data_IF_248522507160
#
_entry.id   IF_248522507160
#
_cell.length_a   1.000
_cell.length_b   1.000
_cell.length_c   1.000
_cell.angle_alpha   90.00
_cell.angle_beta   90.00
_cell.angle_gamma   90.00
#
_symmetry.space_group_name_H-M   'P 1'
#
loop_
_entity.id
_entity.type
_entity.pdbx_description
1 polymer ?
2 non-polymer ?
3 non-polymer ?
4 non-polymer ?
5 water ?
#
# COMPACT_ATOMS: atom_id res chain seq x y z
N UNK A 1 -3.97 -1.27 23.91
CA UNK A 1 -3.16 -1.50 25.16
C UNK A 1 -2.22 -0.34 25.45
N UNK A 2 -2.33 0.16 26.68
CA UNK A 2 -1.49 1.22 27.18
C UNK A 2 -0.03 0.75 27.31
N UNK A 3 0.16 -0.49 27.74
CA UNK A 3 1.49 -1.05 27.91
C UNK A 3 2.26 -1.09 26.60
N UNK A 4 1.57 -1.50 25.53
CA UNK A 4 2.20 -1.62 24.23
C UNK A 4 2.61 -0.25 23.72
N UNK A 5 1.76 0.74 23.94
CA UNK A 5 2.12 2.13 23.60
C UNK A 5 3.37 2.57 24.35
N UNK A 6 3.39 2.27 25.65
CA UNK A 6 4.48 2.74 26.50
C UNK A 6 5.79 2.06 26.13
N UNK A 7 5.71 0.77 25.78
CA UNK A 7 6.88 0.03 25.27
C UNK A 7 7.46 0.63 24.00
N UNK A 8 6.59 0.93 23.04
CA UNK A 8 7.01 1.49 21.77
C UNK A 8 7.61 2.88 21.94
N UNK A 9 6.92 3.71 22.72
CA UNK A 9 7.35 5.10 22.87
C UNK A 9 8.66 5.22 23.66
N UNK A 10 8.92 4.24 24.52
CA UNK A 10 10.13 4.21 25.34
C UNK A 10 11.32 3.52 24.65
N UNK A 11 11.05 2.85 23.55
CA UNK A 11 12.09 2.12 22.82
C UNK A 11 13.00 3.08 22.03
N UNK A 12 14.28 2.73 21.97
CA UNK A 12 15.24 3.36 21.06
C UNK A 12 14.91 2.92 19.65
N UNK A 13 14.93 3.87 18.72
CA UNK A 13 14.59 3.62 17.35
C UNK A 13 15.89 3.45 16.58
N UNK A 14 16.18 2.21 16.13
CA UNK A 14 17.41 1.98 15.39
C UNK A 14 17.45 2.83 14.13
N UNK A 15 18.61 2.96 13.51
CA UNK A 15 18.77 3.77 12.31
C UNK A 15 18.11 3.10 11.11
N UNK A 16 17.84 3.89 10.08
CA UNK A 16 17.34 3.32 8.81
C UNK A 16 18.35 2.33 8.23
N UNK A 17 19.64 2.62 8.41
CA UNK A 17 20.71 1.72 7.98
C UNK A 17 20.52 0.34 8.65
N UNK A 18 20.50 0.32 9.97
CA UNK A 18 20.30 -0.91 10.73
C UNK A 18 19.02 -1.68 10.36
N UNK A 19 17.92 -0.94 10.18
CA UNK A 19 16.62 -1.55 9.90
C UNK A 19 16.49 -1.98 8.43
N UNK A 20 17.43 -1.54 7.60
CA UNK A 20 17.46 -1.89 6.17
C UNK A 20 16.23 -1.42 5.40
N UNK A 21 15.54 -0.40 5.93
CA UNK A 21 14.30 0.08 5.29
C UNK A 21 14.52 0.89 4.00
N UNK A 22 15.76 1.22 3.67
CA UNK A 22 16.04 1.93 2.42
C UNK A 22 16.14 0.96 1.22
N UNK A 23 16.18 -0.33 1.52
CA UNK A 23 16.35 -1.39 0.52
C UNK A 23 15.04 -1.72 -0.20
N UNK A 24 15.05 -1.68 -1.52
CA UNK A 24 13.92 -2.20 -2.29
C UNK A 24 13.66 -3.69 -1.99
N UNK A 25 14.73 -4.44 -1.73
CA UNK A 25 14.62 -5.88 -1.46
C UNK A 25 14.24 -6.26 -0.03
N UNK A 26 13.96 -5.25 0.80
CA UNK A 26 13.52 -5.42 2.20
C UNK A 26 12.49 -6.55 2.42
N UNK A 27 12.63 -7.27 3.54
CA UNK A 27 11.68 -8.30 3.97
C UNK A 27 11.30 -8.09 5.43
N UNK A 28 10.02 -8.25 5.73
CA UNK A 28 9.53 -8.10 7.10
C UNK A 28 9.42 -9.43 7.85
N UNK A 29 9.59 -10.55 7.14
CA UNK A 29 9.32 -11.88 7.71
C UNK A 29 10.00 -12.13 9.06
N UNK A 30 11.21 -11.63 9.24
CA UNK A 30 12.02 -11.90 10.44
C UNK A 30 11.79 -10.85 11.54
N UNK A 31 10.90 -9.89 11.28
CA UNK A 31 10.69 -8.79 12.21
C UNK A 31 9.49 -9.05 13.09
N UNK A 32 9.58 -8.65 14.36
CA UNK A 32 8.46 -8.68 15.27
C UNK A 32 7.54 -7.49 14.97
N UNK A 33 6.30 -7.56 15.46
CA UNK A 33 5.39 -6.44 15.32
C UNK A 33 6.01 -5.13 15.86
N UNK A 34 6.64 -5.24 17.03
CA UNK A 34 7.35 -4.11 17.63
C UNK A 34 8.39 -3.53 16.68
N UNK A 35 9.17 -4.40 16.05
CA UNK A 35 10.15 -3.95 15.09
C UNK A 35 9.49 -3.27 13.87
N UNK A 36 8.34 -3.76 13.41
CA UNK A 36 7.65 -3.08 12.29
C UNK A 36 7.23 -1.66 12.69
N UNK A 37 6.87 -1.50 13.97
CA UNK A 37 6.48 -0.20 14.50
C UNK A 37 7.68 0.71 14.61
N UNK A 38 8.81 0.18 15.07
CA UNK A 38 10.01 0.99 15.13
C UNK A 38 10.41 1.46 13.73
N UNK A 39 10.31 0.58 12.75
CA UNK A 39 10.60 0.91 11.34
C UNK A 39 9.72 2.07 10.88
N UNK A 40 8.45 1.99 11.20
CA UNK A 40 7.50 3.03 10.82
C UNK A 40 7.94 4.37 11.41
N UNK A 41 8.21 4.42 12.70
CA UNK A 41 8.71 5.64 13.35
C UNK A 41 9.94 6.21 12.63
N UNK A 42 10.87 5.33 12.27
CA UNK A 42 12.05 5.74 11.52
C UNK A 42 11.74 6.31 10.13
N UNK A 43 10.73 5.77 9.45
CA UNK A 43 10.26 6.32 8.18
C UNK A 43 9.76 7.76 8.35
N UNK A 44 8.93 7.99 9.37
CA UNK A 44 8.42 9.33 9.63
C UNK A 44 9.59 10.25 9.93
N UNK A 45 10.56 9.75 10.70
CA UNK A 45 11.67 10.58 11.18
C UNK A 45 12.63 10.96 10.05
N UNK A 46 13.10 9.97 9.29
CA UNK A 46 14.08 10.24 8.21
C UNK A 46 13.49 10.89 6.95
N UNK A 47 12.16 10.98 6.87
CA UNK A 47 11.51 11.76 5.82
C UNK A 47 11.22 13.19 6.33
N UNK A 48 11.78 13.50 7.50
CA UNK A 48 11.71 14.83 8.13
C UNK A 48 10.29 15.27 8.45
N UNK A 49 9.42 14.31 8.73
CA UNK A 49 8.00 14.58 8.98
C UNK A 49 7.74 14.88 10.45
N UNK A 50 8.48 14.22 11.34
CA UNK A 50 8.29 14.43 12.77
C UNK A 50 8.81 15.81 13.14
N UNK A 51 9.90 16.21 12.48
CA UNK A 51 10.46 17.54 12.67
C UNK A 51 9.57 18.62 12.03
N UNK A 52 9.40 18.54 10.71
CA UNK A 52 8.62 19.50 9.94
C UNK A 52 7.27 19.87 10.55
N UNK A 53 6.55 18.86 11.00
CA UNK A 53 5.16 19.01 11.39
C UNK A 53 4.95 18.88 12.88
N UNK A 54 6.07 18.93 13.61
CA UNK A 54 6.06 19.02 15.07
C UNK A 54 5.14 17.98 15.71
N UNK A 55 5.34 16.73 15.35
CA UNK A 55 4.56 15.62 15.91
C UNK A 55 5.08 15.24 17.28
N UNK A 56 4.18 15.08 18.24
CA UNK A 56 4.55 14.51 19.52
C UNK A 56 4.87 13.02 19.35
N UNK A 57 5.93 12.57 19.98
CA UNK A 57 6.40 11.18 19.85
C UNK A 57 5.33 10.16 20.24
N UNK A 58 4.69 10.43 21.37
CA UNK A 58 3.71 9.53 21.94
C UNK A 58 2.45 9.50 21.08
N UNK A 59 2.11 10.64 20.48
CA UNK A 59 0.96 10.69 19.57
C UNK A 59 1.22 9.84 18.33
N UNK A 60 2.40 9.97 17.74
CA UNK A 60 2.78 9.16 16.57
C UNK A 60 2.73 7.67 16.92
N UNK A 61 3.26 7.32 18.10
CA UNK A 61 3.31 5.94 18.54
C UNK A 61 1.90 5.38 18.70
N UNK A 62 1.01 6.13 19.36
CA UNK A 62 -0.36 5.68 19.53
C UNK A 62 -1.06 5.49 18.17
N UNK A 63 -0.83 6.42 17.25
CA UNK A 63 -1.45 6.38 15.92
C UNK A 63 -1.00 5.15 15.14
N UNK A 64 0.31 4.87 15.16
CA UNK A 64 0.84 3.69 14.50
C UNK A 64 0.18 2.42 15.04
N UNK A 65 0.14 2.31 16.37
CA UNK A 65 -0.46 1.13 16.99
C UNK A 65 -1.96 1.05 16.73
N UNK A 66 -2.61 2.21 16.64
CA UNK A 66 -4.02 2.27 16.28
C UNK A 66 -4.25 1.82 14.84
N UNK A 67 -3.43 2.29 13.90
CA UNK A 67 -3.48 1.77 12.52
C UNK A 67 -3.29 0.23 12.50
N UNK A 68 -2.24 -0.24 13.16
CA UNK A 68 -1.89 -1.65 13.17
C UNK A 68 -3.03 -2.53 13.70
N UNK A 69 -3.63 -2.11 14.81
CA UNK A 69 -4.71 -2.88 15.44
C UNK A 69 -6.02 -2.86 14.61
N UNK A 70 -6.15 -1.94 13.66
CA UNK A 70 -7.34 -1.89 12.79
C UNK A 70 -7.17 -2.58 11.43
N UNK A 71 -6.15 -3.43 11.32
CA UNK A 71 -6.09 -4.45 10.30
C UNK A 71 -6.49 -5.75 10.94
N UNK A 72 -7.11 -6.64 10.16
CA UNK A 72 -7.58 -7.92 10.69
C UNK A 72 -6.48 -8.96 10.64
N UNK A 73 -6.33 -9.69 11.73
CA UNK A 73 -5.36 -10.78 11.82
C UNK A 73 -5.80 -12.08 11.14
N UNK A 74 -7.07 -12.18 10.75
CA UNK A 74 -7.55 -13.39 10.05
C UNK A 74 -7.64 -13.22 8.52
N UNK A 75 -7.00 -12.16 8.01
CA UNK A 75 -6.93 -11.91 6.56
C UNK A 75 -5.50 -12.21 6.12
N UNK A 76 -5.36 -13.14 5.18
CA UNK A 76 -4.03 -13.68 4.84
C UNK A 76 -3.02 -12.65 4.28
N UNK A 77 -3.49 -11.78 3.40
CA UNK A 77 -2.60 -10.83 2.68
C UNK A 77 -2.84 -9.37 3.07
N UNK A 78 -4.09 -8.89 2.98
CA UNK A 78 -4.41 -7.49 3.26
C UNK A 78 -4.54 -7.22 4.76
N UNK A 79 -3.37 -7.31 5.41
CA UNK A 79 -3.23 -7.13 6.83
C UNK A 79 -2.13 -6.09 7.10
N UNK A 80 -1.77 -5.91 8.38
CA UNK A 80 -0.82 -4.88 8.78
C UNK A 80 0.55 -5.04 8.09
N UNK A 81 0.99 -6.27 7.90
CA UNK A 81 2.30 -6.49 7.26
C UNK A 81 2.31 -6.01 5.81
N UNK A 82 1.19 -6.15 5.10
CA UNK A 82 1.09 -5.62 3.74
C UNK A 82 1.12 -4.10 3.78
N UNK A 83 0.32 -3.51 4.67
CA UNK A 83 0.32 -2.05 4.83
C UNK A 83 1.73 -1.56 5.11
N UNK A 84 2.39 -2.23 6.05
CA UNK A 84 3.73 -1.90 6.48
C UNK A 84 4.74 -1.99 5.33
N UNK A 85 4.65 -3.09 4.57
CA UNK A 85 5.45 -3.27 3.37
C UNK A 85 5.18 -2.23 2.29
N UNK A 86 3.92 -1.84 2.13
CA UNK A 86 3.58 -0.74 1.22
C UNK A 86 4.28 0.55 1.63
N UNK A 87 4.16 0.92 2.91
CA UNK A 87 4.83 2.11 3.46
C UNK A 87 6.35 2.02 3.27
N UNK A 88 6.93 0.86 3.53
CA UNK A 88 8.38 0.69 3.36
C UNK A 88 8.83 0.89 1.91
N UNK A 89 8.06 0.37 0.97
CA UNK A 89 8.38 0.58 -0.44
C UNK A 89 8.29 2.07 -0.82
N UNK A 90 7.30 2.76 -0.25
CA UNK A 90 7.21 4.22 -0.40
C UNK A 90 8.46 4.91 0.11
N UNK A 91 8.91 4.53 1.31
CA UNK A 91 10.13 5.11 1.87
C UNK A 91 11.31 4.87 0.93
N UNK A 92 11.44 3.63 0.46
CA UNK A 92 12.52 3.24 -0.44
C UNK A 92 12.44 4.00 -1.76
N UNK A 93 11.24 4.08 -2.34
CA UNK A 93 11.04 4.85 -3.57
C UNK A 93 11.40 6.31 -3.36
N UNK A 94 10.99 6.87 -2.22
CA UNK A 94 11.28 8.28 -1.94
C UNK A 94 12.77 8.50 -1.74
N UNK A 95 13.40 7.63 -0.97
CA UNK A 95 14.82 7.82 -0.61
C UNK A 95 15.71 7.35 -1.75
N UNK A 96 15.92 6.03 -1.81
CA UNK A 96 16.80 5.43 -2.80
C UNK A 96 16.32 5.66 -4.23
N UNK A 97 15.00 5.74 -4.42
CA UNK A 97 14.42 5.99 -5.75
C UNK A 97 14.36 7.46 -6.11
N UNK A 98 14.73 8.32 -5.18
CA UNK A 98 14.83 9.76 -5.40
C UNK A 98 13.51 10.43 -5.84
N UNK A 99 12.39 9.89 -5.36
CA UNK A 99 11.10 10.52 -5.58
C UNK A 99 10.85 11.66 -4.57
N UNK A 100 11.53 11.61 -3.42
CA UNK A 100 11.38 12.66 -2.40
C UNK A 100 11.61 14.03 -3.03
N UNK A 101 12.63 14.09 -3.88
CA UNK A 101 13.05 15.35 -4.54
C UNK A 101 11.98 16.00 -5.38
N UNK A 102 11.01 15.21 -5.81
CA UNK A 102 9.98 15.66 -6.73
C UNK A 102 8.70 16.06 -6.04
N UNK A 103 8.64 15.89 -4.70
CA UNK A 103 7.41 16.11 -3.94
C UNK A 103 7.61 17.11 -2.80
N UNK A 104 6.52 17.71 -2.34
CA UNK A 104 6.53 18.60 -1.17
C UNK A 104 6.49 17.77 0.10
N UNK A 105 6.74 18.41 1.24
CA UNK A 105 6.68 17.74 2.54
C UNK A 105 5.27 17.22 2.81
N UNK A 106 4.25 18.03 2.49
CA UNK A 106 2.87 17.62 2.66
C UNK A 106 2.52 16.37 1.87
N UNK A 107 2.96 16.34 0.60
CA UNK A 107 2.70 15.21 -0.26
C UNK A 107 3.31 13.92 0.32
N UNK A 108 4.54 14.03 0.82
CA UNK A 108 5.23 12.90 1.44
C UNK A 108 4.50 12.47 2.70
N UNK A 109 4.13 13.43 3.55
CA UNK A 109 3.34 13.11 4.76
C UNK A 109 2.08 12.33 4.38
N UNK A 110 1.33 12.84 3.41
CA UNK A 110 0.09 12.22 3.00
C UNK A 110 0.31 10.83 2.38
N UNK A 111 1.33 10.71 1.53
CA UNK A 111 1.71 9.42 0.95
C UNK A 111 2.09 8.37 2.00
N UNK A 112 2.84 8.75 3.02
CA UNK A 112 3.22 7.80 4.08
C UNK A 112 2.00 7.33 4.85
N UNK A 113 1.16 8.29 5.25
CA UNK A 113 -0.07 8.01 5.96
C UNK A 113 -1.00 7.13 5.10
N UNK A 114 -1.16 7.45 3.82
CA UNK A 114 -2.00 6.65 2.93
C UNK A 114 -1.47 5.23 2.74
N UNK A 115 -0.16 5.08 2.56
CA UNK A 115 0.42 3.76 2.43
C UNK A 115 0.10 2.87 3.64
N UNK A 116 0.34 3.39 4.84
CA UNK A 116 0.04 2.67 6.09
C UNK A 116 -1.46 2.38 6.25
N UNK A 117 -2.30 3.32 5.80
CA UNK A 117 -3.72 3.28 6.08
C UNK A 117 -4.61 2.66 4.98
N UNK A 118 -4.03 2.32 3.83
CA UNK A 118 -4.84 2.17 2.59
C UNK A 118 -5.70 0.91 2.51
N UNK A 119 -5.46 -0.05 3.39
CA UNK A 119 -6.29 -1.25 3.43
C UNK A 119 -6.94 -1.44 4.80
N UNK A 120 -7.11 -0.37 5.57
CA UNK A 120 -7.60 -0.51 6.95
C UNK A 120 -8.89 -1.32 7.02
N UNK A 121 -8.93 -2.29 7.94
CA UNK A 121 -10.13 -3.13 8.13
C UNK A 121 -10.56 -3.84 6.86
N UNK A 122 -9.59 -4.28 6.07
CA UNK A 122 -9.92 -5.09 4.90
C UNK A 122 -10.50 -6.42 5.37
N UNK A 123 -11.68 -6.82 4.84
CA UNK A 123 -12.29 -8.08 5.29
C UNK A 123 -11.78 -9.36 4.64
N UNK A 124 -10.85 -9.25 3.71
CA UNK A 124 -10.31 -10.40 3.00
C UNK A 124 -11.16 -10.85 1.83
N UNK A 125 -12.16 -10.03 1.46
CA UNK A 125 -12.99 -10.28 0.28
C UNK A 125 -13.00 -9.01 -0.61
N UNK A 126 -13.25 -9.17 -1.91
CA UNK A 126 -13.16 -8.09 -2.88
C UNK A 126 -14.39 -7.19 -2.88
N UNK A 127 -14.28 -6.04 -3.52
CA UNK A 127 -15.44 -5.16 -3.76
C UNK A 127 -16.62 -5.92 -4.35
N UNK A 128 -16.35 -6.77 -5.32
CA UNK A 128 -17.41 -7.49 -6.02
C UNK A 128 -18.19 -8.42 -5.06
N UNK A 129 -17.48 -9.05 -4.13
CA UNK A 129 -18.11 -9.85 -3.07
C UNK A 129 -19.08 -9.02 -2.23
N UNK A 130 -18.65 -7.82 -1.83
CA UNK A 130 -19.45 -6.94 -0.97
C UNK A 130 -20.67 -6.47 -1.70
N UNK A 131 -20.52 -6.19 -2.98
CA UNK A 131 -21.63 -5.86 -3.86
C UNK A 131 -22.60 -7.05 -3.92
N UNK A 132 -22.08 -8.23 -4.24
CA UNK A 132 -22.91 -9.45 -4.37
C UNK A 132 -23.69 -9.80 -3.10
N UNK A 133 -23.06 -9.61 -1.95
CA UNK A 133 -23.67 -9.95 -0.67
C UNK A 133 -24.50 -8.79 -0.11
N UNK A 134 -24.78 -7.80 -0.94
CA UNK A 134 -25.55 -6.61 -0.55
C UNK A 134 -25.06 -5.96 0.75
N UNK A 135 -23.75 -5.85 0.92
CA UNK A 135 -23.21 -5.29 2.16
C UNK A 135 -23.54 -3.80 2.24
N UNK A 136 -23.78 -3.31 3.46
CA UNK A 136 -24.20 -1.91 3.67
C UNK A 136 -23.15 -0.92 3.12
N UNK A 137 -21.88 -1.31 3.11
CA UNK A 137 -20.81 -0.49 2.52
C UNK A 137 -21.02 -0.20 1.03
N UNK A 138 -21.34 -1.23 0.27
CA UNK A 138 -21.59 -1.07 -1.16
C UNK A 138 -22.77 -0.14 -1.40
N UNK A 139 -23.73 -0.17 -0.47
CA UNK A 139 -24.88 0.71 -0.53
C UNK A 139 -24.49 2.17 -0.27
N UNK A 140 -23.73 2.42 0.79
CA UNK A 140 -23.20 3.75 1.11
C UNK A 140 -22.45 4.41 -0.05
N UNK A 141 -21.71 3.62 -0.85
CA UNK A 141 -20.81 4.19 -1.86
C UNK A 141 -21.17 3.82 -3.32
N UNK A 142 -22.43 3.46 -3.55
CA UNK A 142 -22.93 3.22 -4.90
C UNK A 142 -22.11 2.19 -5.68
N UNK A 143 -21.64 1.15 -4.99
CA UNK A 143 -20.85 0.05 -5.60
C UNK A 143 -19.50 0.49 -6.20
N UNK A 144 -19.05 1.69 -5.88
CA UNK A 144 -17.82 2.24 -6.46
C UNK A 144 -16.72 2.34 -5.41
N UNK A 145 -15.59 1.69 -5.71
CA UNK A 145 -14.43 1.65 -4.83
C UNK A 145 -14.86 1.47 -3.38
N UNK A 146 -15.66 0.45 -3.12
CA UNK A 146 -16.34 0.29 -1.83
C UNK A 146 -15.35 0.13 -0.68
N UNK A 147 -14.42 -0.82 -0.82
CA UNK A 147 -13.44 -1.08 0.23
C UNK A 147 -12.59 0.15 0.42
N UNK A 148 -12.22 0.81 -0.67
CA UNK A 148 -11.28 1.91 -0.60
C UNK A 148 -11.88 3.12 0.12
N UNK A 149 -13.14 3.42 -0.16
CA UNK A 149 -13.86 4.40 0.62
C UNK A 149 -13.84 4.03 2.09
N UNK A 150 -14.13 2.76 2.39
CA UNK A 150 -14.14 2.28 3.77
C UNK A 150 -12.78 2.46 4.40
N UNK A 151 -11.73 2.07 3.68
CA UNK A 151 -10.36 2.29 4.16
C UNK A 151 -10.12 3.77 4.51
N UNK A 152 -10.55 4.70 3.63
CA UNK A 152 -10.37 6.12 3.93
C UNK A 152 -11.17 6.54 5.17
N UNK A 153 -12.39 6.03 5.30
CA UNK A 153 -13.22 6.31 6.48
C UNK A 153 -12.51 5.89 7.77
N UNK A 154 -11.97 4.69 7.76
CA UNK A 154 -11.19 4.16 8.88
C UNK A 154 -9.99 5.04 9.18
N UNK A 155 -9.31 5.46 8.11
CA UNK A 155 -8.14 6.32 8.22
C UNK A 155 -8.50 7.62 8.94
N UNK A 156 -9.61 8.25 8.52
CA UNK A 156 -10.12 9.48 9.14
C UNK A 156 -10.49 9.28 10.59
N UNK A 157 -11.24 8.22 10.85
CA UNK A 157 -11.66 7.88 12.22
C UNK A 157 -10.48 7.80 13.19
N UNK A 158 -9.38 7.18 12.73
CA UNK A 158 -8.19 7.08 13.56
C UNK A 158 -7.50 8.46 13.69
N UNK A 159 -7.36 9.19 12.59
CA UNK A 159 -6.78 10.52 12.62
C UNK A 159 -7.58 11.47 13.54
N UNK A 160 -8.87 11.20 13.71
CA UNK A 160 -9.71 12.02 14.56
C UNK A 160 -9.74 11.53 16.02
N UNK A 161 -9.16 10.35 16.28
CA UNK A 161 -9.28 9.71 17.59
C UNK A 161 -8.43 10.43 18.64
N UNK A 162 -8.98 10.62 19.88
CA UNK A 162 -8.20 11.18 20.98
C UNK A 162 -6.85 10.52 21.14
N UNK A 163 -5.79 11.33 21.23
CA UNK A 163 -4.42 10.84 21.40
C UNK A 163 -3.76 10.35 20.12
N UNK A 164 -4.50 10.32 19.01
CA UNK A 164 -4.00 9.79 17.73
C UNK A 164 -3.86 10.88 16.66
N UNK A 165 -4.00 12.15 17.05
CA UNK A 165 -4.13 13.24 16.08
C UNK A 165 -2.77 13.75 15.62
N UNK A 166 -2.09 12.94 14.80
CA UNK A 166 -0.74 13.29 14.28
C UNK A 166 -0.73 14.49 13.33
N UNK A 167 -1.89 14.96 12.90
CA UNK A 167 -1.96 16.13 12.03
C UNK A 167 -2.49 17.37 12.77
N UNK A 168 -2.63 17.27 14.09
CA UNK A 168 -3.12 18.40 14.89
C UNK A 168 -2.18 19.61 14.82
N UNK A 169 -0.90 19.35 14.52
CA UNK A 169 0.08 20.41 14.38
C UNK A 169 0.12 21.12 13.03
N UNK A 170 -0.76 20.73 12.10
CA UNK A 170 -0.84 21.36 10.78
C UNK A 170 -1.70 22.61 10.82
N UNK A 171 -1.45 23.52 9.88
CA UNK A 171 -2.31 24.68 9.69
C UNK A 171 -3.61 24.18 9.06
N UNK A 172 -4.67 24.98 9.05
CA UNK A 172 -5.92 24.51 8.46
C UNK A 172 -5.78 24.22 6.95
N UNK A 173 -5.12 25.11 6.22
CA UNK A 173 -4.89 24.88 4.79
C UNK A 173 -4.10 23.58 4.52
N UNK A 174 -3.04 23.35 5.29
CA UNK A 174 -2.25 22.12 5.13
C UNK A 174 -3.09 20.88 5.50
N UNK A 175 -3.84 20.95 6.58
CA UNK A 175 -4.68 19.83 7.02
C UNK A 175 -5.67 19.42 5.92
N UNK A 176 -6.45 20.37 5.43
CA UNK A 176 -7.38 20.15 4.32
C UNK A 176 -6.70 19.54 3.10
N UNK A 177 -5.57 20.10 2.70
CA UNK A 177 -4.80 19.61 1.56
C UNK A 177 -4.29 18.18 1.77
N UNK A 178 -3.75 17.93 2.96
CA UNK A 178 -3.26 16.61 3.33
C UNK A 178 -4.36 15.56 3.30
N UNK A 179 -5.51 15.88 3.88
CA UNK A 179 -6.62 14.93 3.88
C UNK A 179 -7.08 14.60 2.47
N UNK A 180 -7.06 15.59 1.58
CA UNK A 180 -7.47 15.36 0.21
C UNK A 180 -6.47 14.44 -0.50
N UNK A 181 -5.19 14.69 -0.29
CA UNK A 181 -4.16 13.84 -0.89
C UNK A 181 -4.35 12.40 -0.37
N UNK A 182 -4.56 12.25 0.95
CA UNK A 182 -4.76 10.93 1.56
C UNK A 182 -5.93 10.21 0.92
N UNK A 183 -7.06 10.91 0.79
CA UNK A 183 -8.23 10.28 0.21
C UNK A 183 -7.97 9.80 -1.22
N UNK A 184 -7.34 10.64 -2.03
CA UNK A 184 -7.13 10.33 -3.43
C UNK A 184 -6.12 9.17 -3.57
N UNK A 185 -5.12 9.19 -2.70
CA UNK A 185 -4.08 8.14 -2.64
C UNK A 185 -4.64 6.76 -2.23
N UNK A 186 -5.49 6.74 -1.23
CA UNK A 186 -6.18 5.50 -0.84
C UNK A 186 -7.13 5.04 -1.94
N UNK A 187 -7.98 5.92 -2.47
CA UNK A 187 -8.82 5.53 -3.61
C UNK A 187 -8.05 4.97 -4.79
N UNK A 188 -6.88 5.54 -5.06
CA UNK A 188 -6.01 5.09 -6.15
C UNK A 188 -5.60 3.63 -6.07
N UNK A 189 -5.72 3.02 -4.88
CA UNK A 189 -5.33 1.62 -4.70
C UNK A 189 -6.38 0.63 -5.21
N UNK A 190 -7.55 1.13 -5.62
CA UNK A 190 -8.49 0.36 -6.40
C UNK A 190 -7.94 0.15 -7.82
N UNK A 191 -7.60 -1.09 -8.14
CA UNK A 191 -6.98 -1.42 -9.41
C UNK A 191 -7.87 -1.04 -10.61
N UNK A 192 -9.19 -0.96 -10.39
CA UNK A 192 -10.09 -0.41 -11.41
C UNK A 192 -9.76 1.02 -11.77
N UNK A 193 -9.52 1.86 -10.76
CA UNK A 193 -9.10 3.25 -10.99
C UNK A 193 -7.70 3.34 -11.64
N UNK A 194 -6.80 2.45 -11.25
CA UNK A 194 -5.48 2.39 -11.88
C UNK A 194 -5.61 2.19 -13.39
N UNK A 195 -6.39 1.19 -13.77
CA UNK A 195 -6.62 0.86 -15.19
C UNK A 195 -7.23 2.04 -15.95
N UNK A 196 -8.19 2.70 -15.31
CA UNK A 196 -8.91 3.83 -15.89
C UNK A 196 -8.01 5.04 -16.19
N UNK A 197 -6.98 5.23 -15.38
CA UNK A 197 -6.19 6.47 -15.43
C UNK A 197 -4.75 6.32 -15.90
N UNK A 198 -4.26 5.09 -16.02
CA UNK A 198 -2.83 4.87 -16.30
C UNK A 198 -2.41 5.29 -17.72
N UNK A 199 -3.34 5.17 -18.68
CA UNK A 199 -3.08 5.55 -20.07
C UNK A 199 -2.63 6.99 -20.19
N UNK A 200 -3.31 7.88 -19.49
CA UNK A 200 -2.93 9.28 -19.47
C UNK A 200 -1.51 9.46 -18.96
N UNK A 201 -1.17 8.74 -17.90
CA UNK A 201 0.18 8.81 -17.31
C UNK A 201 1.25 8.35 -18.31
N UNK A 202 1.04 7.19 -18.91
CA UNK A 202 1.96 6.62 -19.86
C UNK A 202 2.15 7.56 -21.07
N UNK A 203 1.07 8.22 -21.48
CA UNK A 203 1.14 9.11 -22.65
C UNK A 203 1.82 10.44 -22.34
N UNK A 204 1.66 10.95 -21.13
CA UNK A 204 2.38 12.15 -20.70
C UNK A 204 3.89 11.90 -20.72
N UNK A 205 4.31 10.72 -20.26
CA UNK A 205 5.70 10.35 -20.27
C UNK A 205 6.18 10.15 -21.71
N UNK A 206 5.37 9.47 -22.52
CA UNK A 206 5.74 9.21 -23.92
C UNK A 206 5.95 10.49 -24.73
N UNK A 207 5.11 11.50 -24.49
CA UNK A 207 5.20 12.78 -25.23
C UNK A 207 6.13 13.80 -24.56
N UNK A 208 6.84 13.39 -23.52
CA UNK A 208 7.70 14.31 -22.75
C UNK A 208 6.92 15.52 -22.21
N UNK A 209 5.65 15.31 -21.86
CA UNK A 209 4.79 16.37 -21.33
C UNK A 209 4.59 16.22 -19.82
N UNK A 210 5.29 15.26 -19.22
CA UNK A 210 5.11 14.99 -17.80
C UNK A 210 5.70 16.14 -17.00
N UNK A 211 4.84 16.84 -16.27
CA UNK A 211 5.22 18.01 -15.52
C UNK A 211 4.52 18.04 -14.15
N UNK A 212 5.28 17.72 -13.10
CA UNK A 212 4.75 17.68 -11.74
C UNK A 212 4.35 19.06 -11.19
N UNK A 213 4.69 20.15 -11.89
CA UNK A 213 4.22 21.49 -11.49
C UNK A 213 2.74 21.69 -11.80
N UNK A 214 2.23 20.88 -12.72
CA UNK A 214 0.80 20.83 -13.00
C UNK A 214 0.11 20.06 -11.86
N UNK A 215 -0.87 20.70 -11.19
CA UNK A 215 -1.63 20.06 -10.10
C UNK A 215 -2.29 18.75 -10.49
N UNK A 216 -2.88 18.72 -11.68
CA UNK A 216 -3.57 17.51 -12.14
C UNK A 216 -2.59 16.36 -12.36
N UNK A 217 -1.43 16.67 -12.92
CA UNK A 217 -0.41 15.66 -13.18
C UNK A 217 0.19 15.13 -11.87
N UNK A 218 0.37 16.02 -10.91
CA UNK A 218 0.85 15.65 -9.57
C UNK A 218 -0.06 14.58 -8.93
N UNK A 219 -1.36 14.84 -8.90
CA UNK A 219 -2.35 13.89 -8.37
C UNK A 219 -2.27 12.55 -9.11
N UNK A 220 -2.16 12.62 -10.43
CA UNK A 220 -2.03 11.45 -11.24
C UNK A 220 -0.76 10.68 -10.87
N UNK A 221 0.36 11.39 -10.73
CA UNK A 221 1.61 10.72 -10.34
C UNK A 221 1.48 10.04 -8.98
N UNK A 222 0.84 10.71 -8.03
CA UNK A 222 0.70 10.15 -6.68
C UNK A 222 -0.12 8.86 -6.69
N UNK A 223 -1.17 8.81 -7.49
CA UNK A 223 -2.00 7.60 -7.63
C UNK A 223 -1.17 6.44 -8.22
N UNK A 224 -0.41 6.76 -9.25
CA UNK A 224 0.44 5.75 -9.90
C UNK A 224 1.47 5.23 -8.90
N UNK A 225 2.11 6.11 -8.15
CA UNK A 225 3.08 5.72 -7.11
C UNK A 225 2.45 4.82 -6.04
N UNK A 226 1.19 5.10 -5.67
CA UNK A 226 0.51 4.26 -4.69
C UNK A 226 0.29 2.83 -5.21
N UNK A 227 -0.14 2.70 -6.45
CA UNK A 227 -0.34 1.41 -7.06
C UNK A 227 1.00 0.65 -7.13
N UNK A 228 2.04 1.38 -7.53
CA UNK A 228 3.39 0.82 -7.63
C UNK A 228 3.87 0.23 -6.29
N UNK A 229 3.63 0.97 -5.21
CA UNK A 229 4.06 0.56 -3.88
C UNK A 229 3.19 -0.59 -3.40
N UNK A 230 1.88 -0.47 -3.64
CA UNK A 230 0.92 -1.50 -3.26
C UNK A 230 1.20 -2.87 -3.87
N UNK A 231 1.66 -2.90 -5.12
CA UNK A 231 1.85 -4.15 -5.84
C UNK A 231 3.29 -4.63 -5.72
N UNK A 232 4.12 -3.89 -4.99
CA UNK A 232 5.61 -4.11 -4.99
C UNK A 232 6.11 -5.43 -4.46
N UNK A 233 5.27 -6.21 -3.77
CA UNK A 233 5.69 -7.55 -3.33
C UNK A 233 6.07 -8.38 -4.57
N UNK A 234 5.36 -8.14 -5.67
CA UNK A 234 5.58 -8.87 -6.92
C UNK A 234 6.97 -8.60 -7.52
N UNK A 235 7.65 -7.55 -7.06
CA UNK A 235 8.98 -7.22 -7.53
C UNK A 235 10.10 -7.72 -6.61
N UNK A 236 9.75 -8.40 -5.52
CA UNK A 236 10.73 -8.76 -4.49
C UNK A 236 11.57 -9.95 -4.96
N UNK A 237 12.74 -10.14 -4.35
CA UNK A 237 13.49 -11.35 -4.68
C UNK A 237 12.63 -12.62 -4.61
N UNK A 238 12.86 -13.53 -5.55
CA UNK A 238 11.98 -14.67 -5.79
C UNK A 238 11.43 -15.35 -4.53
N UNK A 239 12.30 -15.70 -3.56
CA UNK A 239 11.81 -16.38 -2.34
C UNK A 239 10.88 -15.53 -1.48
N UNK A 240 11.13 -14.23 -1.44
CA UNK A 240 10.26 -13.32 -0.71
C UNK A 240 8.93 -13.19 -1.45
N UNK A 241 9.00 -12.97 -2.76
CA UNK A 241 7.81 -12.82 -3.61
C UNK A 241 6.96 -14.09 -3.61
N UNK A 242 7.62 -15.23 -3.67
CA UNK A 242 6.94 -16.53 -3.65
C UNK A 242 6.16 -16.74 -2.34
N UNK A 243 6.74 -16.35 -1.21
CA UNK A 243 6.08 -16.53 0.09
C UNK A 243 4.87 -15.60 0.19
N UNK A 244 5.03 -14.37 -0.28
CA UNK A 244 3.91 -13.42 -0.26
C UNK A 244 2.81 -13.84 -1.24
N UNK A 245 3.20 -14.33 -2.42
CA UNK A 245 2.25 -14.87 -3.39
C UNK A 245 1.38 -15.96 -2.78
N UNK A 246 1.96 -16.78 -1.90
CA UNK A 246 1.18 -17.83 -1.23
C UNK A 246 0.09 -17.21 -0.35
N UNK A 247 0.41 -16.11 0.30
CA UNK A 247 -0.56 -15.35 1.10
C UNK A 247 -1.67 -14.75 0.25
N UNK A 248 -1.29 -14.13 -0.87
CA UNK A 248 -2.26 -13.58 -1.82
C UNK A 248 -3.27 -14.64 -2.22
N UNK A 249 -2.77 -15.81 -2.64
CA UNK A 249 -3.60 -16.95 -3.05
C UNK A 249 -4.50 -17.44 -1.92
N UNK A 250 -3.95 -17.53 -0.71
CA UNK A 250 -4.70 -17.97 0.47
C UNK A 250 -5.94 -17.10 0.71
N UNK A 251 -5.75 -15.78 0.68
CA UNK A 251 -6.87 -14.85 0.86
C UNK A 251 -7.89 -15.00 -0.28
N UNK A 252 -7.42 -15.06 -1.52
CA UNK A 252 -8.34 -15.27 -2.66
C UNK A 252 -9.15 -16.56 -2.52
N UNK A 253 -8.51 -17.65 -2.10
CA UNK A 253 -9.22 -18.94 -1.98
C UNK A 253 -10.17 -18.95 -0.78
N UNK A 254 -9.82 -18.21 0.26
CA UNK A 254 -10.69 -18.08 1.42
C UNK A 254 -11.98 -17.42 0.98
N UNK A 255 -11.87 -16.41 0.09
CA UNK A 255 -13.07 -15.74 -0.42
C UNK A 255 -13.93 -16.72 -1.22
N UNK A 256 -13.28 -17.49 -2.07
CA UNK A 256 -13.96 -18.51 -2.87
C UNK A 256 -14.67 -19.52 -2.00
N UNK A 257 -14.05 -19.89 -0.88
CA UNK A 257 -14.68 -20.76 0.10
C UNK A 257 -15.98 -20.15 0.62
N UNK A 258 -15.93 -18.86 0.94
CA UNK A 258 -17.11 -18.13 1.40
C UNK A 258 -18.17 -18.07 0.31
N UNK A 259 -17.75 -17.86 -0.94
CA UNK A 259 -18.67 -17.77 -2.07
C UNK A 259 -19.41 -19.09 -2.32
N UNK A 260 -18.69 -20.21 -2.27
CA UNK A 260 -19.33 -21.52 -2.36
C UNK A 260 -20.39 -21.68 -1.29
N UNK A 261 -20.01 -21.44 -0.05
CA UNK A 261 -20.90 -21.66 1.09
C UNK A 261 -22.07 -20.68 1.10
N UNK A 262 -21.76 -19.40 1.03
CA UNK A 262 -22.77 -18.35 1.20
C UNK A 262 -23.59 -18.07 -0.08
N UNK A 263 -22.98 -18.20 -1.26
CA UNK A 263 -23.66 -17.85 -2.51
C UNK A 263 -23.96 -19.07 -3.39
N UNK A 264 -23.44 -20.23 -3.02
CA UNK A 264 -23.56 -21.46 -3.82
C UNK A 264 -23.13 -21.33 -5.28
N UNK A 265 -22.04 -20.60 -5.52
CA UNK A 265 -21.47 -20.49 -6.86
C UNK A 265 -20.14 -21.20 -6.93
N UNK A 266 -19.73 -21.57 -8.14
CA UNK A 266 -18.32 -21.89 -8.41
C UNK A 266 -17.57 -20.57 -8.45
N UNK A 267 -16.50 -20.41 -7.66
CA UNK A 267 -15.79 -19.13 -7.71
C UNK A 267 -15.08 -18.92 -9.05
N UNK A 268 -14.70 -17.68 -9.37
CA UNK A 268 -13.87 -17.42 -10.54
C UNK A 268 -12.53 -18.12 -10.29
N UNK A 269 -11.76 -18.42 -11.34
CA UNK A 269 -10.46 -19.09 -11.21
C UNK A 269 -9.54 -18.48 -10.14
N UNK A 270 -9.46 -17.14 -10.14
CA UNK A 270 -8.64 -16.42 -9.17
C UNK A 270 -8.95 -16.82 -7.72
N UNK A 271 -10.23 -17.10 -7.48
CA UNK A 271 -10.78 -17.35 -6.15
C UNK A 271 -10.97 -18.85 -5.85
N UNK A 272 -10.60 -19.71 -6.78
CA UNK A 272 -10.99 -21.11 -6.75
C UNK A 272 -9.80 -22.01 -6.45
N UNK A 273 -9.71 -22.49 -5.21
CA UNK A 273 -8.61 -23.37 -4.83
C UNK A 273 -8.56 -24.60 -5.72
N UNK A 274 -9.72 -25.07 -6.16
CA UNK A 274 -9.77 -26.22 -7.06
C UNK A 274 -9.01 -25.97 -8.36
N UNK A 275 -8.88 -24.70 -8.74
CA UNK A 275 -8.16 -24.32 -9.96
C UNK A 275 -6.86 -23.55 -9.64
N UNK A 276 -6.24 -23.91 -8.52
CA UNK A 276 -4.95 -23.32 -8.14
C UNK A 276 -3.86 -23.53 -9.19
N UNK A 277 -4.05 -24.52 -10.06
CA UNK A 277 -3.15 -24.72 -11.19
C UNK A 277 -3.02 -23.50 -12.12
N UNK A 278 -3.97 -22.58 -12.05
CA UNK A 278 -3.95 -21.36 -12.88
C UNK A 278 -3.04 -20.27 -12.32
N UNK A 279 -2.61 -20.39 -11.07
CA UNK A 279 -1.87 -19.31 -10.41
C UNK A 279 -0.70 -18.79 -11.27
N UNK A 280 0.22 -19.67 -11.69
CA UNK A 280 1.36 -19.18 -12.48
C UNK A 280 1.02 -18.42 -13.77
N UNK A 281 0.13 -18.94 -14.61
CA UNK A 281 -0.22 -18.22 -15.84
C UNK A 281 -0.96 -16.93 -15.49
N UNK A 282 -1.72 -16.96 -14.41
CA UNK A 282 -2.40 -15.75 -13.93
C UNK A 282 -1.41 -14.69 -13.41
N UNK A 283 -0.35 -15.11 -12.74
CA UNK A 283 0.71 -14.18 -12.32
C UNK A 283 1.45 -13.58 -13.50
N UNK A 284 1.70 -14.39 -14.54
CA UNK A 284 2.36 -13.89 -15.74
C UNK A 284 1.49 -12.86 -16.44
N UNK A 285 0.21 -13.19 -16.63
CA UNK A 285 -0.74 -12.28 -17.28
C UNK A 285 -0.89 -10.95 -16.52
N UNK A 286 -0.86 -11.04 -15.21
CA UNK A 286 -1.02 -9.88 -14.32
C UNK A 286 0.23 -9.01 -14.41
N UNK A 287 1.41 -9.63 -14.33
CA UNK A 287 2.66 -8.88 -14.47
C UNK A 287 2.72 -8.19 -15.83
N UNK A 288 2.36 -8.90 -16.89
CA UNK A 288 2.39 -8.32 -18.24
C UNK A 288 1.40 -7.17 -18.44
N UNK A 289 0.18 -7.39 -17.97
CA UNK A 289 -0.95 -6.50 -18.28
C UNK A 289 -1.06 -5.31 -17.32
N UNK A 290 -0.61 -5.49 -16.09
CA UNK A 290 -0.76 -4.50 -15.01
C UNK A 290 0.56 -3.93 -14.54
N UNK A 291 1.52 -4.80 -14.25
CA UNK A 291 2.70 -4.39 -13.49
C UNK A 291 3.85 -3.80 -14.30
N UNK A 292 4.20 -4.46 -15.40
CA UNK A 292 5.46 -4.11 -16.08
C UNK A 292 5.48 -2.66 -16.57
N UNK A 293 4.39 -2.24 -17.20
CA UNK A 293 4.35 -0.89 -17.75
C UNK A 293 4.46 0.14 -16.64
N UNK A 294 3.88 -0.17 -15.48
CA UNK A 294 3.92 0.73 -14.34
C UNK A 294 5.35 0.92 -13.83
N UNK A 295 6.09 -0.18 -13.66
CA UNK A 295 7.45 -0.08 -13.16
C UNK A 295 8.41 0.53 -14.21
N UNK A 296 8.17 0.28 -15.49
CA UNK A 296 8.85 1.00 -16.59
C UNK A 296 8.64 2.51 -16.51
N UNK A 297 7.38 2.92 -16.43
CA UNK A 297 7.04 4.34 -16.38
C UNK A 297 7.65 5.00 -15.16
N UNK A 298 7.65 4.30 -14.01
CA UNK A 298 8.23 4.84 -12.80
C UNK A 298 9.72 5.00 -12.97
N UNK A 299 10.36 4.02 -13.62
CA UNK A 299 11.81 4.11 -13.92
C UNK A 299 12.11 5.29 -14.86
N UNK A 300 11.19 5.55 -15.79
CA UNK A 300 11.30 6.69 -16.67
C UNK A 300 11.29 8.00 -15.90
N UNK A 301 10.42 8.06 -14.90
CA UNK A 301 10.33 9.21 -13.99
C UNK A 301 11.59 9.35 -13.14
N UNK A 302 12.08 8.24 -12.61
CA UNK A 302 13.30 8.24 -11.83
C UNK A 302 14.07 6.94 -12.01
N UNK A 303 15.20 7.03 -12.71
CA UNK A 303 16.01 5.86 -13.04
C UNK A 303 16.41 5.03 -11.81
N UNK A 304 16.52 5.69 -10.66
CA UNK A 304 16.85 4.98 -9.43
C UNK A 304 15.74 4.06 -8.91
N UNK A 305 14.56 4.11 -9.52
CA UNK A 305 13.49 3.14 -9.23
C UNK A 305 13.61 1.84 -10.05
N UNK A 306 14.63 1.75 -10.89
CA UNK A 306 14.91 0.54 -11.67
C UNK A 306 14.79 -0.80 -10.94
N UNK A 307 15.35 -0.94 -9.70
CA UNK A 307 15.23 -2.23 -8.99
C UNK A 307 13.81 -2.82 -8.95
N UNK A 308 12.78 -1.97 -8.88
CA UNK A 308 11.43 -2.48 -8.92
C UNK A 308 11.15 -3.14 -10.27
N UNK A 309 11.58 -2.48 -11.35
CA UNK A 309 11.40 -3.02 -12.70
C UNK A 309 12.18 -4.31 -12.88
N UNK A 310 13.44 -4.27 -12.46
CA UNK A 310 14.31 -5.45 -12.55
C UNK A 310 13.65 -6.63 -11.83
N UNK A 311 13.21 -6.40 -10.59
CA UNK A 311 12.61 -7.44 -9.78
C UNK A 311 11.40 -8.05 -10.46
N UNK A 312 10.57 -7.19 -11.02
CA UNK A 312 9.34 -7.59 -11.67
C UNK A 312 9.62 -8.47 -12.89
N UNK A 313 10.55 -8.02 -13.73
CA UNK A 313 11.01 -8.79 -14.90
C UNK A 313 11.54 -10.17 -14.54
N UNK A 314 12.36 -10.25 -13.50
CA UNK A 314 12.94 -11.52 -13.07
C UNK A 314 11.86 -12.46 -12.56
N UNK A 315 10.89 -11.92 -11.82
CA UNK A 315 9.82 -12.75 -11.30
C UNK A 315 8.87 -13.22 -12.41
N UNK A 316 8.63 -12.38 -13.42
CA UNK A 316 7.86 -12.77 -14.59
C UNK A 316 8.44 -14.03 -15.23
N UNK A 317 9.76 -14.01 -15.45
CA UNK A 317 10.45 -15.15 -16.05
C UNK A 317 10.29 -16.40 -15.19
N UNK A 318 10.45 -16.26 -13.87
CA UNK A 318 10.31 -17.39 -12.97
C UNK A 318 8.91 -17.99 -13.06
N UNK A 319 7.89 -17.14 -12.95
CA UNK A 319 6.52 -17.60 -13.08
C UNK A 319 6.28 -18.22 -14.45
N UNK A 320 6.84 -17.61 -15.50
CA UNK A 320 6.65 -18.14 -16.84
C UNK A 320 7.28 -19.53 -16.96
N UNK A 321 8.42 -19.71 -16.30
CA UNK A 321 9.12 -21.00 -16.28
C UNK A 321 8.27 -22.08 -15.62
N UNK A 322 7.53 -21.72 -14.57
CA UNK A 322 6.60 -22.66 -13.93
C UNK A 322 5.39 -22.95 -14.82
N UNK A 323 4.91 -21.92 -15.50
CA UNK A 323 3.67 -21.99 -16.28
C UNK A 323 3.83 -22.75 -17.60
N UNK A 324 4.91 -22.49 -18.32
CA UNK A 324 5.10 -23.06 -19.66
C UNK A 324 5.31 -24.58 -19.62
X LIG B 1 -1.99 -9.63 -7.04
X LIG B 1 -2.98 -8.72 -6.67
X LIG B 1 -4.17 -8.64 -7.38
X LIG B 1 -4.38 -9.50 -8.47
X LIG B 1 -3.37 -10.41 -8.83
X LIG B 1 -2.24 -10.43 -8.09
X LIG B 1 -5.51 -9.47 -9.19
X LIG B 1 -5.68 -10.29 -10.25
X LIG B 1 -4.66 -11.20 -10.59
X LIG B 1 -3.54 -11.26 -9.86
X LIG B 1 -4.84 -12.01 -11.62
X LIG B 1 -6.80 -10.27 -10.99
X LIG B 1 -8.01 -9.45 -10.84
X LIG B 1 -7.86 -7.99 -11.29
X LIG B 1 -9.15 -7.27 -11.56
X LIG B 1 -9.99 -6.85 -10.40
X LIG B 1 -10.03 -5.32 -10.30
X LIG B 1 -10.38 -4.73 -11.56
X LIG B 1 -9.52 -5.07 -12.67
X LIG B 1 -9.40 -6.59 -12.88
X LIG B 1 -0.68 -9.81 -6.40
X LIG B 1 -0.14 -8.87 -5.52
X LIG B 1 1.11 -9.04 -4.92
X LIG B 1 1.81 -10.19 -5.26
X LIG B 1 1.30 -11.09 -6.11
X LIG B 1 0.10 -10.93 -6.69
X LIG B 1 -2.45 -12.20 -10.23
X LIG B 1 2.99 -10.31 -4.68
X LIG B 1 -2.79 -13.67 -10.02
X LIG B 1 -2.66 -13.89 -8.63
X LIG B 1 -2.81 -15.26 -8.22
X LIG B 1 -2.42 -15.38 -6.75
X LIG B 1 -1.00 -14.92 -6.45
X LIG B 1 3.76 -11.53 -4.81
X LIG C 1 -2.81 -2.82 -0.42
X LIG D 1 -6.74 -2.48 -1.30
X LIG E 1 -1.50 27.93 5.11
#
# INVERSE_FOLDING_TARGET
>A
ETRELQSLAAAVVPSAQTLKITDFSFSDFELSDLETALCTIRMFTDLNLVQNFQMKHEVLCRWILSVKKNYRKNVAYHNWRHAFNTAQCMFAALKAGKIQNKLTDLEILALLIAALSHDLDHPGVSNQFLINTNSELALMYNDESVLEHHHFDQCLMILNSPGNQILSGLSIEEYKTTLKIIKQAILATDLALYIKRRGEFFELIRKNQFNLEDPHEKELFLAMLMTACDLSAITKPWPIQQRIAELVATEFFDQGDRERKELNIEPTDLMNREKKNKIPSMQVGFIDAICLQLYEALTHVSEDCFPLLDGCRKNRQKWQALAE
>B hetero
1 PD4 C C1 C2 C3 C4 N N1 C5 C6 N2 O N3 C7 C8 N4 C9 C10 O1 C11 C12 C13 C14 C15 C16 N5 C17 C18 O2 C19 O3 C20 C21 C22 C23
>C hetero
1 ZN ZN
>D hetero
1 MG MG
>E hetero
1 MG MG
#
